data_IF_828932123393
#
_entry.id   IF_828932123393
#
_cell.length_a   1.000
_cell.length_b   1.000
_cell.length_c   1.000
_cell.angle_alpha   90.00
_cell.angle_beta   90.00
_cell.angle_gamma   90.00
#
_symmetry.space_group_name_H-M   'P 1'
#
loop_
_entity.id
_entity.type
_entity.pdbx_description
1 polymer ?
#
# COMPACT_ATOMS: atom_id res chain seq x y z
N UNK A 1 22.58 -21.73 -11.48
CA UNK A 1 22.60 -20.27 -11.65
C UNK A 1 22.37 -19.44 -10.21
N UNK A 2 23.28 -18.97 -9.50
CA UNK A 2 23.28 -18.45 -8.11
C UNK A 2 21.76 -17.39 -8.72
N UNK A 3 20.59 -17.23 -8.03
CA UNK A 3 19.87 -16.28 -7.73
C UNK A 3 20.33 -15.18 -7.29
N UNK A 4 20.35 -14.14 -7.62
CA UNK A 4 21.31 -12.58 -7.24
C UNK A 4 19.91 -12.36 -5.92
N UNK A 5 20.19 -12.34 -4.72
CA UNK A 5 19.81 -11.95 -3.60
C UNK A 5 18.87 -10.59 -4.00
N UNK A 6 18.26 -9.85 -3.72
CA UNK A 6 17.56 -8.52 -3.77
C UNK A 6 18.50 -7.79 -2.28
N UNK A 7 18.87 -6.55 -2.52
CA UNK A 7 19.50 -5.61 -1.41
C UNK A 7 18.03 -4.73 -1.10
N UNK A 8 17.24 -4.61 -1.88
CA UNK A 8 16.35 -3.82 -1.60
C UNK A 8 15.39 -4.48 -3.15
N UNK A 9 14.02 -3.94 -1.96
CA UNK A 9 12.54 -4.17 -2.90
C UNK A 9 11.72 -2.26 -2.85
N UNK A 10 11.42 -1.65 -3.76
CA UNK A 10 10.46 -0.82 -3.75
C UNK A 10 8.84 -1.57 -4.14
N UNK A 11 7.99 -1.01 -3.31
CA UNK A 11 6.50 -1.47 -3.43
C UNK A 11 5.92 -0.08 -3.24
N UNK A 12 4.65 0.00 -4.50
CA UNK A 12 3.92 0.62 -4.77
C UNK A 12 2.85 0.23 -4.86
N UNK A 13 1.78 1.00 -4.38
CA UNK A 13 0.09 0.03 -5.17
C UNK A 13 -0.53 1.49 -5.61
N UNK A 14 -1.90 0.82 -6.60
CA UNK A 14 -2.75 1.48 -7.21
C UNK A 14 -3.73 0.81 -6.87
N UNK A 15 -5.12 1.60 -6.28
CA UNK A 15 -5.82 0.93 -6.10
C UNK A 15 -7.69 1.44 -6.68
N UNK A 16 -8.45 1.28 -6.71
CA UNK A 16 -9.19 0.96 -7.19
C UNK A 16 -10.54 1.38 -6.12
N UNK A 17 -11.60 3.04 -7.07
CA UNK A 17 -12.92 3.14 -6.30
C UNK A 17 -13.56 1.86 -5.23
N UNK A 18 -14.02 1.96 -4.17
CA UNK A 18 -14.62 0.92 -4.13
C UNK A 18 -16.24 1.44 -4.84
N UNK A 19 -16.88 -0.25 -4.83
CA UNK A 19 -18.25 -0.60 -5.87
C UNK A 19 -19.39 -0.09 -5.09
N UNK A 20 -20.01 0.68 -5.81
CA UNK A 20 -21.55 0.60 -5.15
C UNK A 20 -21.98 -0.14 -4.24
N UNK A 21 -21.83 -1.73 -4.31
CA UNK A 21 -21.95 -2.47 -2.75
C UNK A 21 -21.32 -2.50 -1.85
N UNK A 22 -20.24 -1.94 -2.19
CA UNK A 22 -19.22 -1.93 -1.30
C UNK A 22 -19.64 -0.34 -0.48
N UNK A 23 -19.64 0.64 -0.82
CA UNK A 23 -20.09 1.93 -0.22
C UNK A 23 -21.18 1.57 0.27
N UNK A 24 -22.28 0.65 -0.15
CA UNK A 24 -23.62 0.46 0.64
C UNK A 24 -23.16 -0.31 1.67
N UNK A 25 -22.37 -1.43 1.81
CA UNK A 25 -22.21 -1.96 3.17
C UNK A 25 -21.38 -1.52 4.28
N UNK A 26 -20.43 -0.50 3.64
CA UNK A 26 -19.48 0.52 4.57
C UNK A 26 -20.46 1.45 5.45
N UNK A 27 -21.33 1.64 4.22
CA UNK A 27 -22.47 2.90 5.16
C UNK A 27 -23.04 2.13 6.20
N UNK A 28 -23.30 1.24 6.12
CA UNK A 28 -24.24 0.37 7.24
C UNK A 28 -23.65 0.62 8.64
N UNK A 29 -22.23 1.04 8.59
CA UNK A 29 -21.60 1.23 9.81
C UNK A 29 -21.18 2.75 10.27
N UNK A 30 -21.55 3.56 9.48
CA UNK A 30 -21.33 5.05 10.05
C UNK A 30 -21.95 5.65 11.10
N UNK A 31 -20.93 6.01 11.73
CA UNK A 31 -21.43 6.47 13.12
C UNK A 31 -21.54 7.57 12.74
N UNK A 32 -22.51 8.65 14.02
CA UNK A 32 -21.84 10.03 14.16
C UNK A 32 -21.06 10.59 15.30
N UNK A 33 -20.85 11.57 15.37
CA UNK A 33 -19.59 11.82 15.94
C UNK A 33 -20.19 12.15 17.83
N UNK A 34 -19.40 11.06 19.09
CA UNK A 34 -20.19 10.30 20.35
C UNK A 34 -20.26 12.19 20.69
N UNK A 35 -21.88 12.09 21.61
CA UNK A 35 -22.76 13.53 22.06
C UNK A 35 -22.69 14.28 21.01
N UNK A 36 -23.15 14.44 19.64
CA UNK A 36 -24.35 14.48 19.37
C UNK A 36 -25.65 14.24 18.99
N UNK A 37 -26.45 15.03 19.62
CA UNK A 37 -28.12 14.86 20.28
C UNK A 37 -28.96 15.14 19.06
N UNK A 38 -28.72 16.18 18.53
CA UNK A 38 -29.11 16.87 17.79
C UNK A 38 -29.54 16.18 16.07
N UNK A 39 -31.12 15.50 15.90
CA UNK A 39 -30.99 14.73 15.00
C UNK A 39 -31.20 15.64 13.34
N UNK A 40 -31.04 16.32 12.85
CA UNK A 40 -30.73 17.23 11.84
C UNK A 40 -29.04 17.06 11.82
N UNK A 41 -28.37 17.68 12.74
CA UNK A 41 -26.96 17.03 12.68
C UNK A 41 -26.24 15.86 12.98
N UNK A 42 -27.14 14.89 13.15
CA UNK A 42 -26.80 13.63 13.23
C UNK A 42 -26.82 13.06 11.59
N UNK A 43 -27.89 13.44 10.76
CA UNK A 43 -28.41 13.23 9.23
C UNK A 43 -26.91 14.17 8.72
N UNK A 44 -27.06 14.84 9.05
CA UNK A 44 -26.08 15.99 7.70
C UNK A 44 -24.18 15.13 8.11
N UNK A 45 -24.11 14.76 9.26
CA UNK A 45 -22.89 13.97 9.41
C UNK A 45 -22.77 12.79 9.17
N UNK A 46 -23.89 12.04 8.83
CA UNK A 46 -23.96 10.53 8.34
C UNK A 46 -24.15 10.71 6.49
N UNK A 47 -24.67 11.87 6.46
CA UNK A 47 -24.64 11.98 4.89
C UNK A 47 -23.12 12.61 4.22
N UNK A 48 -22.70 13.17 4.80
CA UNK A 48 -21.22 13.87 4.65
C UNK A 48 -20.46 12.80 4.78
N UNK A 49 -20.36 12.05 5.58
CA UNK A 49 -19.50 11.06 5.72
C UNK A 49 -19.67 9.70 4.32
N UNK A 50 -21.19 9.40 3.83
CA UNK A 50 -21.32 8.88 3.16
C UNK A 50 -21.03 9.29 1.46
N UNK A 51 -20.77 11.03 1.00
CA UNK A 51 -20.35 11.44 0.53
C UNK A 51 -18.66 10.86 0.25
N UNK A 52 -18.22 11.73 1.42
CA UNK A 52 -16.49 11.21 1.35
C UNK A 52 -16.41 9.58 1.38
N UNK A 53 -17.29 8.71 1.44
CA UNK A 53 -17.25 7.39 1.07
C UNK A 53 -16.52 7.33 -0.66
N UNK A 54 -17.43 8.18 -1.22
CA UNK A 54 -17.77 8.00 -2.04
C UNK A 54 -16.21 8.47 -2.86
N UNK A 55 -16.38 9.63 -2.72
CA UNK A 55 -15.10 10.63 -3.11
C UNK A 55 -13.49 9.46 -2.66
N UNK A 56 -13.07 9.20 -1.88
CA UNK A 56 -12.15 8.94 -0.92
C UNK A 56 -12.32 7.30 -1.01
N UNK A 57 -13.23 6.53 -2.13
CA UNK A 57 -13.34 5.26 -1.70
C UNK A 57 -11.58 4.52 -2.01
N UNK A 58 -10.87 5.17 -2.66
CA UNK A 58 -9.79 4.41 -3.37
C UNK A 58 -8.93 4.39 -2.02
N UNK A 59 -8.98 4.87 -1.22
CA UNK A 59 -8.21 4.88 -0.06
C UNK A 59 -8.43 4.41 1.28
N UNK A 60 -9.76 3.45 0.98
CA UNK A 60 -10.60 3.07 2.32
C UNK A 60 -10.20 1.36 2.26
N UNK A 61 -9.51 0.83 3.31
CA UNK A 61 -8.93 0.14 3.62
C UNK A 61 -9.69 -1.62 2.72
N UNK A 62 -11.38 -1.51 2.73
CA UNK A 62 -11.65 -2.47 1.88
C UNK A 62 -11.47 -2.31 0.10
N UNK A 63 -11.00 -1.30 -0.23
CA UNK A 63 -10.73 -1.29 -1.52
C UNK A 63 -9.97 -2.05 -2.33
N UNK A 64 -9.88 -2.08 -3.73
CA UNK A 64 -9.21 -3.96 -4.24
C UNK A 64 -8.09 -3.02 -4.70
N UNK A 65 -6.84 -3.70 -4.78
CA UNK A 65 -5.59 -2.58 -5.09
C UNK A 65 -5.87 -4.07 -6.74
N UNK A 66 -5.58 -2.75 -7.62
CA UNK A 66 -5.75 -3.02 -8.99
C UNK A 66 -4.01 -3.11 -9.59
N UNK A 67 -3.01 -2.86 -8.77
CA UNK A 67 -1.58 -3.41 -9.43
C UNK A 67 -0.71 -3.13 -8.69
N UNK A 68 0.44 -3.45 -8.54
CA UNK A 68 1.58 -3.45 -7.52
C UNK A 68 2.61 -3.27 -8.32
N UNK A 69 3.56 -2.09 -8.48
CA UNK A 69 4.44 -1.81 -8.85
C UNK A 69 5.97 -2.20 -7.96
N UNK A 70 6.56 -2.96 -8.43
CA UNK A 70 7.73 -3.39 -7.52
C UNK A 70 9.03 -3.21 -8.18
N UNK A 71 10.27 -2.74 -7.48
CA UNK A 71 11.28 -2.42 -8.11
C UNK A 71 12.52 -2.62 -7.48
N UNK A 72 13.67 -2.99 -8.08
CA UNK A 72 14.80 -3.67 -6.73
C UNK A 72 16.11 -2.76 -8.01
N UNK A 73 17.41 -3.45 -7.07
CA UNK A 73 18.85 -3.23 -7.76
C UNK A 73 19.04 -4.13 -8.86
N UNK A 74 18.17 -5.46 -8.73
CA UNK A 74 18.46 -6.36 -9.82
C UNK A 74 17.82 -6.57 -10.69
N UNK A 75 16.59 -6.19 -10.67
CA UNK A 75 15.55 -6.60 -11.67
C UNK A 75 14.62 -5.18 -12.03
N UNK A 76 14.22 -5.65 -13.42
CA UNK A 76 13.62 -4.74 -13.97
C UNK A 76 12.20 -4.27 -13.75
N UNK A 77 11.89 -2.82 -13.64
CA UNK A 77 10.47 -2.49 -12.60
C UNK A 77 8.87 -3.56 -13.51
N UNK A 78 8.89 -4.03 -12.29
CA UNK A 78 7.82 -5.12 -12.64
C UNK A 78 6.98 -4.62 -11.99
N UNK A 79 5.22 -4.82 -12.54
CA UNK A 79 3.76 -4.18 -12.36
C UNK A 79 3.22 -5.41 -12.35
N UNK A 80 2.38 -5.87 -11.32
CA UNK A 80 1.86 -7.37 -11.15
C UNK A 80 -0.02 -6.32 -11.16
N UNK A 81 -0.48 -7.07 -12.06
CA UNK A 81 -1.90 -6.26 -11.89
C UNK A 81 -2.93 -7.14 -12.25
N UNK A 82 -4.32 -7.08 -11.67
CA UNK A 82 -5.60 -7.57 -12.56
C UNK A 82 -6.58 -7.09 -13.13
N UNK A 83 -6.66 -5.91 -13.22
CA UNK A 83 -7.26 -4.71 -14.16
C UNK A 83 -7.09 -4.66 -15.30
N UNK A 84 -7.62 -4.64 -16.06
CA UNK A 84 -7.63 -4.52 -17.65
C UNK A 84 -6.17 -3.06 -17.83
N UNK A 85 -5.43 -3.62 -18.15
CA UNK A 85 -4.53 -2.63 -18.88
C UNK A 85 -4.40 -2.52 -20.45
N UNK A 86 -4.26 -1.76 -21.05
CA UNK A 86 -4.64 -1.53 -22.35
C UNK A 86 -2.76 -0.90 -23.25
N UNK A 87 -2.11 -0.39 -22.23
CA UNK A 87 -1.16 -0.20 -22.84
C UNK A 87 -0.34 -1.11 -22.88
N UNK A 88 0.99 -1.17 -23.82
CA UNK A 88 2.60 -1.42 -23.27
C UNK A 88 3.27 -0.87 -23.26
N UNK A 89 3.99 -0.74 -21.36
CA UNK A 89 4.91 0.42 -21.53
C UNK A 89 6.51 -0.31 -22.06
N UNK A 90 7.01 0.19 -22.95
CA UNK A 90 8.01 -0.28 -23.01
C UNK A 90 9.62 -0.40 -22.01
N UNK A 91 9.85 -1.16 -21.72
CA UNK A 91 11.27 -1.52 -20.65
C UNK A 91 10.16 -1.73 -19.10
N UNK A 92 9.42 -2.09 -18.89
CA UNK A 92 8.57 -2.46 -17.90
C UNK A 92 8.04 -4.06 -17.52
N UNK A 93 8.48 -4.75 -17.14
CA UNK A 93 7.92 -6.05 -17.24
C UNK A 93 6.43 -6.15 -16.52
N UNK A 94 6.05 -6.80 -17.08
CA UNK A 94 4.44 -6.92 -16.43
C UNK A 94 3.54 -8.76 -16.81
N UNK A 95 2.78 -8.72 -15.45
CA UNK A 95 2.16 -9.99 -15.39
C UNK A 95 1.21 -9.59 -14.60
N UNK A 96 -0.14 -10.22 -15.80
CA UNK A 96 -1.38 -10.34 -15.86
C UNK A 96 -2.35 -11.27 -15.10
N UNK A 97 -2.58 -10.93 -13.68
CA UNK A 97 -4.18 -12.11 -13.46
C UNK A 97 -5.12 -11.45 -13.55
N UNK A 98 -5.92 -12.90 -13.01
CA UNK A 98 -7.37 -12.94 -13.14
C UNK A 98 -8.06 -11.79 -12.41
N UNK A 99 -7.58 -11.62 -11.31
CA UNK A 99 -8.19 -11.07 -10.15
C UNK A 99 -7.02 -11.02 -8.99
N UNK A 100 -7.66 -10.11 -7.59
CA UNK A 100 -6.80 -9.59 -7.35
C UNK A 100 -6.15 -10.99 -6.08
N UNK A 101 -6.77 -12.00 -5.72
CA UNK A 101 -6.27 -13.10 -5.43
C UNK A 101 -4.72 -13.82 -5.54
N UNK A 102 -5.07 -14.08 -7.12
CA UNK A 102 -3.67 -14.69 -8.13
C UNK A 102 -3.21 -13.44 -7.90
N UNK A 103 -3.10 -12.04 -8.10
CA UNK A 103 -2.21 -11.09 -8.09
C UNK A 103 -1.29 -10.67 -6.87
N UNK A 104 -1.80 -11.42 -5.63
CA UNK A 104 -1.22 -11.20 -4.35
C UNK A 104 -0.21 -12.39 -4.10
N UNK A 105 -0.83 -13.76 -4.79
CA UNK A 105 -0.40 -15.31 -4.73
C UNK A 105 0.48 -14.94 -5.19
N UNK A 106 0.76 -14.16 -6.63
CA UNK A 106 1.97 -13.59 -7.56
C UNK A 106 3.23 -13.15 -6.69
N UNK A 107 2.67 -12.18 -6.07
CA UNK A 107 3.27 -11.22 -5.24
C UNK A 107 3.90 -12.00 -4.21
N UNK A 108 3.30 -12.87 -3.35
CA UNK A 108 3.94 -13.75 -2.67
C UNK A 108 4.81 -14.56 -3.07
N UNK A 109 4.74 -15.47 -4.16
CA UNK A 109 5.54 -16.14 -4.80
C UNK A 109 7.24 -15.52 -5.03
N UNK A 110 7.01 -14.36 -5.76
CA UNK A 110 8.12 -13.94 -6.30
C UNK A 110 8.74 -12.96 -5.01
N UNK A 111 7.87 -12.64 -3.87
CA UNK A 111 9.19 -12.39 -2.69
C UNK A 111 9.68 -13.00 -1.85
N UNK A 112 8.86 -14.54 -1.43
CA UNK A 112 9.69 -15.72 -0.71
C UNK A 112 10.75 -16.38 -1.52
N UNK A 113 10.87 -15.87 -3.22
CA UNK A 113 11.99 -16.45 -3.40
C UNK A 113 12.95 -15.54 -3.84
N UNK A 114 12.88 -14.78 -3.63
CA UNK A 114 13.80 -13.09 -4.35
C UNK A 114 14.60 -12.50 -2.92
N UNK A 115 13.74 -12.45 -1.86
CA UNK A 115 13.93 -11.62 -0.62
C UNK A 115 14.46 -12.41 0.41
N UNK A 116 15.29 -12.44 1.16
CA UNK A 116 16.48 -12.81 2.47
C UNK A 116 15.62 -12.12 3.40
N UNK A 117 16.40 -12.20 4.76
CA UNK A 117 16.22 -11.41 6.00
C UNK A 117 16.90 -10.18 5.91
N UNK A 118 17.96 -9.96 5.11
CA UNK A 118 18.97 -8.88 4.65
C UNK A 118 18.30 -7.73 3.93
N UNK A 119 17.32 -8.22 2.68
CA UNK A 119 16.64 -7.53 1.55
C UNK A 119 15.98 -6.42 2.59
N UNK A 120 16.52 -5.41 2.23
CA UNK A 120 15.72 -3.62 2.31
C UNK A 120 14.52 -3.53 2.46
N UNK A 121 13.36 -3.26 2.68
CA UNK A 121 11.91 -2.66 2.12
C UNK A 121 11.98 -1.68 2.18
N UNK A 122 11.63 -0.41 0.94
CA UNK A 122 11.31 0.81 0.93
C UNK A 122 9.91 1.15 0.43
N UNK A 123 9.12 2.08 1.02
CA UNK A 123 8.05 2.53 0.79
C UNK A 123 8.13 3.81 0.89
N UNK A 124 6.84 4.31 -0.11
CA UNK A 124 6.61 6.04 -0.08
C UNK A 124 5.19 6.10 0.91
N UNK A 125 5.25 6.00 2.31
CA UNK A 125 4.26 6.19 2.96
C UNK A 125 3.75 4.28 3.96
N UNK A 126 4.77 4.10 5.29
CA UNK A 126 4.44 2.73 5.49
C UNK A 126 3.18 2.46 6.28
N UNK A 127 2.37 3.65 6.16
CA UNK A 127 1.58 3.84 6.85
C UNK A 127 -0.13 3.56 5.78
N UNK A 128 0.25 3.31 4.14
CA UNK A 128 -0.42 2.98 3.53
C UNK A 128 -0.40 1.74 2.84
N UNK A 129 0.84 1.43 1.61
CA UNK A 129 0.70 0.47 1.15
C UNK A 129 0.96 -0.61 1.80
N UNK A 130 1.34 -1.13 2.81
CA UNK A 130 1.70 -1.94 3.45
C UNK A 130 0.51 -2.77 4.47
N UNK A 131 0.60 -1.98 5.35
CA UNK A 131 -1.29 -2.41 5.99
C UNK A 131 -2.06 -2.74 4.29
N UNK A 132 -2.29 -2.00 3.46
CA UNK A 132 -3.33 -2.28 2.62
C UNK A 132 -3.23 -3.84 1.96
N UNK A 133 -1.62 -4.00 1.60
CA UNK A 133 -1.59 -5.60 0.53
C UNK A 133 -1.85 -5.98 2.03
N UNK A 134 -1.68 -6.25 3.50
CA UNK A 134 -1.71 -7.27 4.30
C UNK A 134 -3.40 -7.15 4.56
N UNK A 135 -4.35 -6.09 4.78
CA UNK A 135 -5.78 -6.31 5.13
C UNK A 135 -5.91 -6.98 3.48
N UNK A 136 -5.81 -6.74 2.50
CA UNK A 136 -6.58 -7.44 1.16
C UNK A 136 -5.49 -9.09 0.92
N UNK A 137 -4.42 -9.35 1.15
CA UNK A 137 -4.05 -11.18 1.70
C UNK A 137 -5.08 -11.65 2.57
N UNK A 138 -5.39 -11.20 3.83
CA UNK A 138 -6.79 -11.72 4.91
C UNK A 138 -7.50 -11.86 3.51
N UNK A 139 -8.18 -11.09 3.65
CA UNK A 139 -9.66 -10.69 2.68
C UNK A 139 -9.74 -11.64 1.43
N UNK A 140 -8.35 -12.02 0.58
CA UNK A 140 -8.86 -12.87 -0.37
C UNK A 140 -8.03 -14.30 0.30
N UNK A 141 -7.35 -14.52 1.85
CA UNK A 141 -6.82 -15.85 2.00
C UNK A 141 -5.68 -16.04 1.52
N UNK A 142 -5.16 -15.06 1.53
CA UNK A 142 -3.44 -15.74 0.90
C UNK A 142 -2.30 -15.23 1.57
N UNK A 143 -1.34 -16.00 1.23
CA UNK A 143 -0.33 -16.24 2.20
C UNK A 143 0.22 -14.83 2.28
N UNK A 144 0.28 -13.74 3.32
CA UNK A 144 1.30 -12.39 3.25
C UNK A 144 3.00 -12.75 3.35
N UNK A 145 3.46 -11.87 2.16
CA UNK A 145 5.23 -12.20 1.86
C UNK A 145 5.89 -12.37 3.19
N UNK A 146 6.42 -13.29 3.05
CA UNK A 146 7.31 -13.44 4.62
C UNK A 146 8.29 -12.24 5.06
N UNK A 147 9.20 -11.24 4.02
CA UNK A 147 9.62 -10.73 3.80
C UNK A 147 8.85 -9.30 4.20
N UNK A 148 8.09 -8.92 4.16
CA UNK A 148 6.76 -7.58 4.51
C UNK A 148 6.44 -8.09 6.06
N UNK A 149 6.18 -9.37 6.56
CA UNK A 149 5.73 -9.28 8.38
C UNK A 149 6.66 -8.68 8.91
N UNK A 150 5.72 -7.68 9.70
CA UNK A 150 6.29 -7.04 11.12
C UNK A 150 7.63 -7.60 12.12
N UNK A 151 8.90 -7.02 11.61
CA UNK A 151 9.92 -7.71 12.09
C UNK A 151 10.69 -8.43 11.63
N UNK A 152 10.49 -9.06 10.68
CA UNK A 152 11.50 -9.89 10.02
C UNK A 152 12.44 -9.44 8.72
N UNK A 153 12.03 -8.35 8.09
CA UNK A 153 12.80 -7.14 7.58
C UNK A 153 13.02 -5.68 7.91
N UNK A 154 14.14 -5.33 7.73
CA UNK A 154 14.22 -3.36 8.06
C UNK A 154 13.28 -3.04 6.95
N UNK A 155 12.55 -1.50 6.94
CA UNK A 155 11.62 -1.22 6.58
C UNK A 155 11.93 0.35 6.50
N UNK A 156 12.38 1.06 5.12
CA UNK A 156 12.29 2.27 5.02
C UNK A 156 11.33 3.38 4.49
N UNK A 157 10.76 4.45 5.28
CA UNK A 157 9.51 4.98 4.62
C UNK A 157 10.40 6.61 4.38
N UNK A 158 10.04 6.55 2.85
CA UNK A 158 10.75 7.69 2.24
C UNK A 158 9.77 8.81 2.51
N UNK A 159 8.86 8.95 2.84
CA UNK A 159 7.94 9.94 3.27
C UNK A 159 8.36 10.47 4.47
N UNK A 160 8.30 9.67 5.23
CA UNK A 160 8.63 10.13 6.93
C UNK A 160 10.56 10.52 6.44
N UNK A 161 11.36 9.93 6.13
CA UNK A 161 13.08 10.40 5.68
C UNK A 161 12.63 12.14 4.75
N UNK A 162 11.74 12.36 3.77
CA UNK A 162 11.29 13.34 3.41
C UNK A 162 10.98 14.09 4.31
N UNK A 163 10.07 14.08 5.16
CA UNK A 163 9.55 14.86 6.26
C UNK A 163 10.64 15.33 6.96
N UNK A 164 11.44 14.44 7.77
CA UNK A 164 12.48 14.87 8.61
C UNK A 164 14.00 15.69 7.82
N UNK A 165 13.91 15.27 7.00
CA UNK A 165 15.17 15.66 6.22
C UNK A 165 15.00 17.44 4.85
N UNK A 166 13.68 17.11 4.12
CA UNK A 166 13.70 18.18 2.89
C UNK A 166 12.27 18.91 2.90
N UNK A 167 11.53 18.42 4.16
CA UNK A 167 10.44 19.88 4.63
C UNK A 167 11.78 20.70 5.68
N UNK A 168 12.72 21.68 4.63
CA UNK A 168 12.63 23.27 5.56
C UNK A 168 11.36 23.67 5.71
N UNK A 169 10.60 23.46 6.79
CA UNK A 169 9.56 24.77 7.17
C UNK A 169 9.46 24.30 8.57
N UNK A 170 10.37 25.39 9.01
CA UNK A 170 9.81 25.94 10.43
C UNK A 170 10.72 24.76 11.64
N UNK A 171 11.81 25.62 12.15
CA UNK A 171 12.20 25.18 13.20
C UNK A 171 12.72 23.75 13.96
N UNK A 172 13.98 23.01 13.01
CA UNK A 172 14.54 22.12 14.34
C UNK A 172 16.14 22.41 13.77
N UNK A 173 16.78 23.13 14.70
CA UNK A 173 18.59 22.60 14.67
C UNK A 173 18.69 20.98 14.87
N UNK A 174 18.68 20.52 14.25
CA UNK A 174 19.72 19.25 14.70
C UNK A 174 20.66 18.72 14.00
N UNK A 175 21.82 19.03 15.05
CA UNK A 175 22.78 18.54 14.02
C UNK A 175 23.04 17.09 13.75
N UNK A 176 22.68 16.23 12.98
CA UNK A 176 22.80 14.70 12.94
C UNK A 176 23.94 14.25 12.33
N UNK A 177 24.88 13.84 13.25
CA UNK A 177 25.61 13.25 12.32
C UNK A 177 25.60 12.15 11.76
N UNK A 178 26.44 12.20 10.33
CA UNK A 178 26.34 11.31 9.57
C UNK A 178 26.84 9.87 9.52
N UNK A 179 27.08 9.42 11.32
CA UNK A 179 27.21 8.36 11.82
C UNK A 179 26.18 7.60 11.97
N UNK A 180 24.86 8.26 12.29
CA UNK A 180 23.60 7.46 12.60
C UNK A 180 23.10 7.25 11.50
N UNK A 181 23.51 7.36 10.21
CA UNK A 181 23.00 7.05 8.46
C UNK A 181 23.83 5.43 8.22
N UNK A 182 24.16 4.82 9.04
CA UNK A 182 25.18 3.77 8.78
C UNK A 182 24.72 2.63 9.94
#
# INVERSE_FOLDING_TARGET
MSFKTLEYISIDIETMHLTDDQIEFESQFLTHRKGTKDPEKIKAQILKKKADLVEMGAVKDSSTIASIGIHSDTINPHVVHHFPYHEELDHVEHTACKNEAEMLSTLTIFLDDKCTEETVIVVAGKGFDLPKIRLSSIKNRVKFPNCMMPGNNPVYDLLYMGGKYFMTGSSAQHNVSVSELL
#
